data_IF_038704865881
#
_entry.id   IF_038704865881
#
_cell.length_a   1.000
_cell.length_b   1.000
_cell.length_c   1.000
_cell.angle_alpha   90.00
_cell.angle_beta   90.00
_cell.angle_gamma   90.00
#
_symmetry.space_group_name_H-M   'P 1'
#
loop_
_entity.id
_entity.type
_entity.pdbx_description
1 polymer ?
#
# COMPACT_ATOMS: atom_id res chain seq x y z
N UNK A 1 -23.59 22.92 -4.54
CA UNK A 1 -22.41 23.54 -4.22
C UNK A 1 -21.61 23.31 -3.16
N UNK A 2 -22.69 23.08 -2.09
CA UNK A 2 -22.24 23.18 -0.46
C UNK A 2 -21.87 22.01 -0.28
N UNK A 3 -22.73 20.48 -1.12
CA UNK A 3 -22.55 18.99 -0.56
C UNK A 3 -21.60 18.90 -1.21
N UNK A 4 -20.93 19.06 -2.48
CA UNK A 4 -19.47 18.66 -3.22
C UNK A 4 -18.75 19.02 -2.39
N UNK A 5 -18.24 19.77 -1.82
CA UNK A 5 -17.27 20.72 -1.02
C UNK A 5 -17.04 19.69 -0.09
N UNK A 6 -18.54 19.55 0.84
CA UNK A 6 -18.33 18.60 1.78
C UNK A 6 -17.93 17.47 1.77
N UNK A 7 -18.35 16.91 0.77
CA UNK A 7 -18.14 15.10 -0.11
C UNK A 7 -16.35 15.25 -0.21
N UNK A 8 -15.79 16.27 -1.02
CA UNK A 8 -14.61 16.25 -1.01
C UNK A 8 -13.91 16.12 0.09
N UNK A 9 -13.86 17.48 1.04
CA UNK A 9 -13.56 17.48 2.13
C UNK A 9 -13.53 15.90 3.27
N UNK A 10 -14.54 15.46 3.26
CA UNK A 10 -14.42 14.01 3.71
C UNK A 10 -13.67 13.35 3.33
N UNK A 11 -13.55 12.94 2.13
CA UNK A 11 -12.83 12.11 1.19
C UNK A 11 -11.02 12.22 1.63
N UNK A 12 -11.11 13.24 1.42
CA UNK A 12 -9.19 13.98 1.77
C UNK A 12 -9.39 13.59 3.66
N UNK A 13 -9.83 13.85 4.32
CA UNK A 13 -10.41 13.33 5.73
C UNK A 13 -10.06 12.41 5.62
N UNK A 14 -10.63 10.93 5.40
CA UNK A 14 -10.59 9.87 5.62
C UNK A 14 -9.08 9.24 4.61
N UNK A 15 -9.03 9.88 3.71
CA UNK A 15 -7.60 9.45 3.29
C UNK A 15 -5.93 9.94 4.10
N UNK A 16 -6.43 11.02 4.78
CA UNK A 16 -5.46 11.61 5.70
C UNK A 16 -5.20 10.53 7.25
N UNK A 17 -6.88 9.98 7.39
CA UNK A 17 -6.79 8.85 8.45
C UNK A 17 -6.26 7.68 7.88
N UNK A 18 -6.44 7.13 7.11
CA UNK A 18 -5.84 5.71 5.99
C UNK A 18 -4.37 5.71 6.14
N UNK A 19 -3.94 6.72 5.89
CA UNK A 19 -2.45 7.29 5.65
C UNK A 19 -1.70 6.94 7.13
N UNK A 20 -2.14 7.54 7.77
CA UNK A 20 -1.74 7.50 9.13
C UNK A 20 -1.71 5.66 10.22
N UNK A 21 -2.85 5.54 9.92
CA UNK A 21 -2.81 3.94 9.98
C UNK A 21 -1.94 3.10 9.43
N UNK A 22 -1.49 3.27 7.69
CA UNK A 22 -0.95 2.67 6.99
C UNK A 22 0.66 2.91 7.40
N UNK A 23 0.72 4.20 7.90
CA UNK A 23 2.43 4.46 8.45
C UNK A 23 2.36 3.78 10.12
N UNK A 24 2.30 3.78 10.61
CA UNK A 24 1.73 2.82 11.87
C UNK A 24 2.39 1.39 12.19
N UNK A 25 1.03 1.06 11.23
CA UNK A 25 1.58 -0.15 10.15
C UNK A 25 2.61 -0.54 10.32
N UNK A 26 2.99 0.26 9.18
CA UNK A 26 4.56 0.13 8.36
C UNK A 26 5.46 0.09 9.10
N UNK A 27 5.26 1.14 10.66
CA UNK A 27 6.38 0.71 11.52
C UNK A 27 6.37 -0.18 13.04
N UNK A 28 5.07 -1.15 13.06
CA UNK A 28 5.27 -2.02 13.62
C UNK A 28 5.45 -2.97 12.94
N UNK A 29 5.46 -3.18 11.80
CA UNK A 29 6.24 -4.32 10.95
C UNK A 29 7.41 -4.49 11.03
N UNK A 30 7.97 -3.31 10.89
CA UNK A 30 9.53 -2.65 11.24
C UNK A 30 10.32 -3.43 12.26
N UNK A 31 9.17 -3.19 13.36
CA UNK A 31 10.29 -3.91 14.66
C UNK A 31 10.25 -5.00 14.34
N UNK A 32 9.60 -6.05 13.62
CA UNK A 32 9.86 -7.89 14.03
C UNK A 32 10.99 -8.21 12.48
N UNK A 33 11.73 -7.08 12.30
CA UNK A 33 12.73 -7.58 11.57
C UNK A 33 11.87 -7.32 9.93
N UNK A 34 10.87 -7.14 9.78
CA UNK A 34 10.33 -6.96 8.24
C UNK A 34 10.38 -5.58 7.59
N UNK A 35 10.87 -5.95 6.24
CA UNK A 35 10.39 -4.26 5.75
C UNK A 35 9.06 -4.26 4.44
N UNK A 36 8.78 -3.24 4.59
CA UNK A 36 7.65 -3.31 3.33
C UNK A 36 7.88 -2.61 1.91
N UNK A 37 7.47 -3.45 0.93
CA UNK A 37 7.75 -3.08 -0.53
C UNK A 37 6.35 -2.31 -0.68
N UNK A 38 6.71 -1.06 -1.11
CA UNK A 38 5.49 -0.40 -1.60
C UNK A 38 5.55 -0.25 -3.34
N UNK A 39 4.60 -0.96 -4.06
CA UNK A 39 4.45 -0.42 -5.36
C UNK A 39 3.03 0.20 -5.55
N UNK A 40 2.93 0.76 -6.79
CA UNK A 40 1.85 1.30 -7.45
C UNK A 40 1.62 0.72 -8.86
N UNK A 41 -0.01 -0.08 -8.86
CA UNK A 41 -0.48 -0.65 -9.83
C UNK A 41 -1.71 0.23 -10.51
N UNK A 42 -2.12 0.21 -11.89
CA UNK A 42 -3.17 1.19 -12.39
C UNK A 42 -4.38 0.19 -12.33
N UNK A 43 -5.49 0.81 -11.43
CA UNK A 43 -6.76 -0.02 -11.43
C UNK A 43 -7.44 0.38 -12.52
N UNK A 44 -8.56 -0.32 -13.41
CA UNK A 44 -8.80 -0.15 -14.41
C UNK A 44 -10.46 0.54 -14.05
N UNK A 45 -10.98 1.64 -14.15
CA UNK A 45 -12.53 1.71 -13.44
C UNK A 45 -13.18 2.23 -15.04
N UNK A 46 -14.56 2.53 -14.58
CA UNK A 46 -15.43 2.97 -16.01
C UNK A 46 -14.91 4.20 -16.19
N UNK A 47 -14.06 4.59 -14.93
CA UNK A 47 -13.88 6.68 -15.06
C UNK A 47 -12.52 6.64 -15.16
N UNK A 48 -12.23 6.08 -15.98
CA UNK A 48 -10.26 5.86 -16.21
C UNK A 48 -9.30 4.97 -14.64
N UNK A 49 -8.07 4.72 -15.65
CA UNK A 49 -7.33 4.40 -14.30
C UNK A 49 -7.32 5.44 -13.36
N UNK A 50 -7.04 4.41 -12.36
CA UNK A 50 -6.94 4.62 -10.87
C UNK A 50 -5.83 4.61 -10.52
N UNK A 51 -4.71 5.10 -9.80
CA UNK A 51 -3.21 4.64 -8.96
C UNK A 51 -4.33 3.73 -7.75
N UNK A 52 -3.76 2.53 -7.59
CA UNK A 52 -3.73 1.81 -6.98
C UNK A 52 -2.44 1.34 -5.36
N UNK A 53 -2.58 0.76 -4.57
CA UNK A 53 -1.21 0.53 -3.87
C UNK A 53 -1.32 -0.60 -3.47
N UNK A 54 -0.37 -1.27 -3.70
CA UNK A 54 0.19 -2.92 -3.62
C UNK A 54 1.15 -2.74 -2.52
N UNK A 55 0.86 -3.62 -1.55
CA UNK A 55 2.11 -3.17 -0.53
C UNK A 55 2.21 -5.11 -0.22
N UNK A 56 3.63 -5.41 0.06
CA UNK A 56 4.09 -6.31 0.33
C UNK A 56 5.28 -6.40 1.69
N UNK A 57 4.96 -7.40 2.35
CA UNK A 57 6.65 -7.56 3.60
C UNK A 57 7.41 -8.54 3.08
N UNK A 58 8.20 -7.97 3.31
CA UNK A 58 9.55 -9.26 3.23
C UNK A 58 10.37 -8.69 4.16
N UNK A 59 11.75 -10.00 4.23
CA UNK A 59 12.62 -10.20 5.33
C UNK A 59 14.08 -9.30 4.83
N UNK A 60 14.21 -8.33 5.91
CA UNK A 60 15.27 -7.06 5.87
C UNK A 60 16.88 -7.85 5.74
N UNK A 61 16.63 -8.68 6.80
CA UNK A 61 18.18 -9.96 6.45
C UNK A 61 17.55 -11.32 6.83
N UNK A 62 18.58 -11.81 5.62
CA UNK A 62 18.15 -13.22 4.93
C UNK A 62 18.76 -13.13 3.42
N UNK A 63 19.16 -13.70 3.32
CA UNK A 63 19.39 -13.98 1.36
C UNK A 63 18.11 -14.00 1.11
N UNK A 64 17.04 -13.62 -0.05
CA UNK A 64 16.32 -13.94 -1.08
C UNK A 64 16.29 -15.39 -1.12
N UNK A 65 15.31 -16.29 -0.76
CA UNK A 65 15.10 -17.84 -1.56
C UNK A 65 15.28 -17.82 -2.50
N UNK A 66 16.01 -18.54 -2.95
CA UNK A 66 16.63 -18.80 -3.82
C UNK A 66 15.88 -19.73 -4.45
N UNK A 67 14.86 -19.44 -5.05
CA UNK A 67 13.90 -20.34 -5.88
C UNK A 67 14.45 -21.11 -7.26
N UNK A 68 15.23 -22.56 -6.17
CA UNK A 68 15.67 -23.55 -7.57
C UNK A 68 14.32 -24.05 -8.47
N UNK A 69 14.52 -23.87 -9.21
CA UNK A 69 13.66 -24.21 -10.48
C UNK A 69 14.11 -25.75 -10.22
N UNK A 70 13.33 -27.01 -9.88
CA UNK A 70 13.04 -28.12 -9.83
C UNK A 70 12.67 -28.53 -10.93
N UNK A 71 13.74 -28.77 -12.35
CA UNK A 71 13.46 -29.20 -13.78
C UNK A 71 12.40 -30.24 -14.07
N UNK A 72 12.13 -30.59 -14.79
CA UNK A 72 12.59 -31.12 -16.29
C UNK A 72 12.66 -30.11 -17.15
#
# INVERSE_FOLDING_TARGET
MITRITHRKNAEQRLAMALRQLNDAIKEIHKTGLDVEVSTQTMLTSRGPLTQVDLKTFRAEGAPPVLKVVGD
#
